data_IF_819863735992
#
_entry.id   IF_819863735992
#
_cell.length_a   1.000
_cell.length_b   1.000
_cell.length_c   1.000
_cell.angle_alpha   90.00
_cell.angle_beta   90.00
_cell.angle_gamma   90.00
#
_symmetry.space_group_name_H-M   'P 1'
#
loop_
_entity.id
_entity.type
_entity.pdbx_description
1 polymer ?
#
# COMPACT_ATOMS: atom_id res chain seq x y z
N UNK A 1 -12.79 -14.70 22.98
CA UNK A 1 -11.74 -15.37 22.15
C UNK A 1 -11.07 -15.77 23.13
N UNK A 2 -11.31 -17.42 23.28
CA UNK A 2 -10.53 -17.98 23.68
C UNK A 2 -9.02 -17.81 22.78
N UNK A 3 -7.94 -17.51 22.77
CA UNK A 3 -6.50 -17.86 22.79
C UNK A 3 -6.28 -19.77 22.38
N UNK A 4 -5.77 -19.87 21.23
CA UNK A 4 -5.34 -21.09 21.04
C UNK A 4 -4.30 -21.24 20.98
N UNK A 5 -3.33 -21.04 21.38
CA UNK A 5 -1.83 -21.28 22.06
C UNK A 5 -1.41 -20.69 23.44
N UNK A 6 -0.07 -20.99 23.54
CA UNK A 6 1.03 -20.20 24.08
C UNK A 6 0.70 -18.83 24.20
N UNK A 7 0.31 -18.13 25.20
CA UNK A 7 -0.13 -16.55 24.62
C UNK A 7 1.08 -15.75 24.35
N UNK A 8 1.47 -15.17 23.17
CA UNK A 8 2.20 -14.39 23.09
C UNK A 8 2.21 -12.82 24.02
N UNK A 9 3.28 -12.40 24.07
CA UNK A 9 3.31 -11.30 24.57
C UNK A 9 2.45 -10.19 24.50
N UNK A 10 2.41 -10.28 23.11
CA UNK A 10 1.34 -9.23 22.40
C UNK A 10 -0.03 -9.15 22.23
N UNK A 11 -0.49 -10.47 22.80
CA UNK A 11 -1.55 -10.85 22.95
C UNK A 11 -2.70 -9.61 23.65
N UNK A 12 -2.14 -9.24 24.94
CA UNK A 12 -2.85 -8.44 25.79
C UNK A 12 -3.25 -6.98 25.03
N UNK A 13 -2.00 -6.67 24.20
CA UNK A 13 -2.27 -5.32 23.25
C UNK A 13 -2.99 -5.60 22.15
N UNK A 14 -3.12 -6.65 21.04
CA UNK A 14 -4.54 -6.68 20.43
C UNK A 14 -5.65 -6.86 21.06
N UNK A 15 -5.33 -7.72 22.18
CA UNK A 15 -7.20 -7.42 22.90
C UNK A 15 -7.57 -6.16 23.65
N UNK A 16 -6.54 -5.25 23.49
CA UNK A 16 -7.17 -3.67 23.96
C UNK A 16 -7.30 -3.07 22.74
N UNK A 17 -6.83 -3.45 21.09
CA UNK A 17 -6.62 -2.56 20.38
C UNK A 17 -8.51 -2.82 19.46
N UNK A 18 -8.40 -4.22 19.96
CA UNK A 18 -9.56 -4.91 19.02
C UNK A 18 -10.82 -4.46 20.00
N UNK A 19 -10.64 -4.91 20.97
CA UNK A 19 -11.84 -5.14 22.04
C UNK A 19 -11.87 -4.24 23.25
N UNK A 20 -10.92 -3.21 23.31
CA UNK A 20 -10.60 -2.06 24.23
C UNK A 20 -10.39 -2.61 25.74
N UNK A 21 -10.23 -4.29 25.61
CA UNK A 21 -9.78 -4.64 27.04
C UNK A 21 -8.73 -3.34 27.80
N UNK A 22 -9.33 -3.45 29.28
CA UNK A 22 -8.00 -2.78 30.10
C UNK A 22 -6.35 -2.79 30.18
N UNK A 23 -5.64 -1.88 30.23
CA UNK A 23 -4.62 -2.15 30.07
C UNK A 23 -3.41 -1.75 31.48
N UNK A 24 -2.90 -2.05 32.11
CA UNK A 24 -2.13 -1.44 33.18
C UNK A 24 -1.30 -0.19 32.77
N UNK A 25 -1.41 0.61 33.22
CA UNK A 25 -0.34 2.21 32.72
C UNK A 25 0.90 1.87 32.33
N UNK A 26 2.09 0.68 33.11
CA UNK A 26 2.83 0.35 32.47
C UNK A 26 3.12 -0.90 30.74
N UNK A 27 1.54 -0.81 30.71
CA UNK A 27 1.56 -1.40 29.47
C UNK A 27 1.50 -0.74 28.53
N UNK A 28 0.30 0.58 28.83
CA UNK A 28 -0.11 1.41 27.64
C UNK A 28 0.94 2.00 27.57
N UNK A 29 1.77 2.89 28.50
CA UNK A 29 2.80 3.07 28.41
C UNK A 29 4.34 2.55 27.11
N UNK A 30 3.96 1.31 27.00
CA UNK A 30 4.59 0.67 25.97
C UNK A 30 3.81 0.76 25.05
N UNK A 31 2.68 0.38 24.94
CA UNK A 31 2.35 0.52 23.71
C UNK A 31 2.35 2.42 23.15
N UNK A 32 2.08 2.80 23.66
CA UNK A 32 2.41 4.26 23.19
C UNK A 32 3.54 4.65 22.32
N UNK A 33 4.89 3.33 23.34
CA UNK A 33 6.63 3.71 22.43
C UNK A 33 5.90 2.83 21.49
N UNK A 34 5.08 1.37 21.01
CA UNK A 34 4.68 0.77 19.53
C UNK A 34 3.94 1.87 18.85
N UNK A 35 2.69 2.44 19.64
CA UNK A 35 2.31 3.29 18.23
C UNK A 35 3.04 4.55 17.85
N UNK A 36 3.94 4.90 18.62
CA UNK A 36 5.40 6.22 17.88
C UNK A 36 6.38 5.62 16.85
N UNK A 37 6.51 4.55 17.09
CA UNK A 37 7.26 3.36 16.14
C UNK A 37 6.68 3.18 14.94
N UNK A 38 5.12 3.08 15.37
CA UNK A 38 4.47 2.47 14.00
C UNK A 38 3.92 4.25 12.95
N UNK A 39 3.70 5.28 13.87
CA UNK A 39 3.33 6.69 12.84
C UNK A 39 4.76 6.83 12.58
N UNK A 40 5.73 6.74 13.02
CA UNK A 40 7.43 7.03 12.03
C UNK A 40 7.49 6.53 10.76
N UNK A 41 6.83 4.96 11.15
CA UNK A 41 7.26 4.40 9.76
C UNK A 41 6.02 4.51 8.96
N UNK A 42 4.74 5.08 9.05
CA UNK A 42 3.72 5.47 8.30
C UNK A 42 4.29 6.76 8.00
N UNK A 43 4.55 7.98 8.64
CA UNK A 43 5.20 8.86 8.18
C UNK A 43 6.69 8.94 7.03
N UNK A 44 6.31 7.71 6.83
CA UNK A 44 7.77 7.28 5.56
C UNK A 44 9.06 7.05 6.36
N UNK A 45 9.66 6.89 7.15
CA UNK A 45 10.70 6.92 7.93
C UNK A 45 11.02 5.62 7.94
N UNK A 46 12.20 5.24 7.26
CA UNK A 46 13.06 3.73 6.99
C UNK A 46 13.05 3.35 9.04
N UNK A 47 13.18 1.37 8.88
CA UNK A 47 13.55 0.90 10.30
C UNK A 47 14.54 2.09 11.38
N UNK A 48 15.84 2.12 10.01
CA UNK A 48 16.91 3.15 10.67
C UNK A 48 16.78 3.92 11.50
N UNK A 49 16.04 5.02 10.50
CA UNK A 49 15.86 6.34 10.45
C UNK A 49 15.09 6.44 11.86
N UNK A 50 13.85 5.53 12.33
CA UNK A 50 12.68 5.51 12.85
C UNK A 50 13.80 4.95 14.61
N UNK A 51 15.11 4.13 14.26
CA UNK A 51 15.31 3.80 15.22
C UNK A 51 16.32 5.43 15.83
N UNK A 52 17.15 5.51 14.98
CA UNK A 52 17.67 7.24 15.03
C UNK A 52 16.70 8.34 15.70
N UNK A 53 15.23 8.58 15.65
CA UNK A 53 14.66 9.26 16.02
C UNK A 53 14.58 8.93 17.61
N UNK A 54 13.60 7.70 17.75
CA UNK A 54 13.52 7.21 18.89
C UNK A 54 14.31 6.72 20.17
N UNK A 55 16.00 7.14 19.69
CA UNK A 55 16.82 7.19 20.64
C UNK A 55 17.65 8.30 21.12
N UNK A 56 16.63 9.72 20.35
CA UNK A 56 16.79 10.91 20.96
C UNK A 56 15.54 10.96 21.48
N UNK A 57 14.34 10.69 21.71
CA UNK A 57 13.13 10.74 22.18
C UNK A 57 13.59 9.99 23.64
N UNK A 58 14.08 8.84 23.68
CA UNK A 58 14.06 7.65 24.64
C UNK A 58 15.17 7.49 25.04
N UNK A 59 15.29 7.34 26.42
CA UNK A 59 16.77 6.69 27.04
C UNK A 59 16.51 5.15 26.92
N UNK A 60 16.28 4.90 26.30
CA UNK A 60 16.48 2.86 26.08
C UNK A 60 17.60 2.44 24.99
N UNK A 61 18.42 1.76 24.96
CA UNK A 61 19.04 0.50 24.33
C UNK A 61 18.88 0.22 23.10
N UNK A 62 19.57 0.81 21.71
CA UNK A 62 19.34 0.28 20.54
C UNK A 62 19.03 -0.82 20.45
N UNK A 63 19.62 -2.06 20.87
CA UNK A 63 18.08 -3.13 20.82
C UNK A 63 17.02 -3.26 21.67
N UNK A 64 17.06 -2.92 22.52
CA UNK A 64 15.97 -2.63 22.92
C UNK A 64 14.61 -1.87 22.21
N UNK A 65 14.91 -0.80 21.61
CA UNK A 65 14.40 0.17 20.55
C UNK A 65 14.05 -0.50 19.25
N UNK A 66 15.45 -1.47 18.62
CA UNK A 66 14.90 -2.70 17.67
C UNK A 66 13.90 -3.71 18.06
N UNK A 67 13.79 -4.35 19.11
CA UNK A 67 13.08 -5.19 20.17
C UNK A 67 11.44 -4.42 19.50
N UNK A 68 11.15 -2.65 19.87
CA UNK A 68 10.27 -2.50 20.18
C UNK A 68 9.88 -2.20 18.71
N UNK A 69 10.52 -1.92 17.57
CA UNK A 69 10.26 -1.27 16.54
C UNK A 69 9.82 -2.44 15.87
N UNK A 70 10.32 -4.11 16.29
CA UNK A 70 9.93 -5.17 15.69
C UNK A 70 8.62 -5.57 16.24
N UNK A 71 8.25 -4.89 17.54
CA UNK A 71 7.68 -5.63 18.29
C UNK A 71 5.80 -4.99 17.37
N UNK A 72 6.02 -3.63 17.13
CA UNK A 72 5.35 -2.91 16.78
C UNK A 72 4.99 -3.35 15.29
N UNK A 73 5.85 -3.86 14.93
CA UNK A 73 5.30 -4.56 12.87
C UNK A 73 4.26 -5.34 13.45
N UNK A 74 4.98 -6.45 14.35
CA UNK A 74 4.05 -7.67 14.74
C UNK A 74 2.37 -7.05 15.26
N UNK A 75 2.53 -5.67 15.52
CA UNK A 75 1.15 -5.63 16.05
C UNK A 75 0.22 -4.75 15.22
N UNK A 76 0.78 -3.68 14.34
CA UNK A 76 0.01 -2.99 13.08
C UNK A 76 0.20 -3.89 12.16
N UNK A 77 1.05 -4.23 11.42
CA UNK A 77 1.48 -5.48 10.20
C UNK A 77 3.05 -3.89 9.68
N UNK A 78 3.85 -4.29 8.53
CA UNK A 78 4.51 -4.58 7.74
C UNK A 78 4.07 -3.42 6.86
N UNK A 79 4.61 -2.00 7.22
CA UNK A 79 4.29 -0.81 6.22
C UNK A 79 4.45 -1.11 4.85
N UNK A 80 5.61 -1.45 4.71
CA UNK A 80 6.30 -2.26 3.68
C UNK A 80 5.62 -3.66 2.83
N UNK A 81 5.02 -3.80 3.85
CA UNK A 81 4.52 -5.38 2.87
C UNK A 81 2.57 -4.84 2.87
N UNK A 82 2.48 -3.83 3.05
CA UNK A 82 1.29 -3.61 2.31
C UNK A 82 0.68 -3.24 1.24
N UNK A 83 -0.20 -3.55 0.51
CA UNK A 83 -0.54 -3.50 -1.01
C UNK A 83 0.01 -2.17 -1.32
N UNK A 84 0.49 -2.08 -2.74
CA UNK A 84 1.10 -1.27 -4.01
C UNK A 84 -0.15 0.16 -3.20
N UNK A 85 -1.73 0.24 -3.16
CA UNK A 85 -2.35 1.38 -3.15
C UNK A 85 -2.12 1.77 -1.97
N UNK A 86 -1.94 1.00 -0.50
CA UNK A 86 -1.49 1.61 0.52
C UNK A 86 -0.70 2.34 0.94
N UNK A 87 0.59 1.73 -0.19
CA UNK A 87 1.77 2.58 -0.15
C UNK A 87 1.49 3.95 -1.13
N UNK A 88 0.70 4.18 -1.57
CA UNK A 88 0.00 5.06 -2.72
C UNK A 88 -0.20 6.25 -2.06
N UNK A 89 -1.32 5.79 -0.70
CA UNK A 89 -2.13 6.51 -0.13
C UNK A 89 -0.88 6.88 0.45
N UNK A 90 0.00 6.18 1.38
CA UNK A 90 0.84 6.91 2.61
C UNK A 90 1.69 8.26 1.97
N UNK A 91 2.43 7.87 0.63
CA UNK A 91 3.26 8.84 -0.09
C UNK A 91 2.67 10.21 -0.33
N UNK A 92 1.32 9.64 -1.14
CA UNK A 92 0.19 10.98 -1.30
C UNK A 92 0.28 11.99 0.11
N UNK A 93 -0.39 11.28 1.10
CA UNK A 93 -0.23 11.77 2.69
C UNK A 93 0.90 12.80 2.76
N UNK A 94 2.12 12.17 2.92
CA UNK A 94 3.21 12.51 3.21
C UNK A 94 4.35 13.90 2.00
N UNK A 95 3.62 13.83 0.91
CA UNK A 95 3.67 14.90 -0.12
C UNK A 95 2.82 16.09 0.14
N UNK A 96 1.39 15.82 0.40
CA UNK A 96 1.01 16.75 1.09
C UNK A 96 1.40 17.32 2.33
N UNK A 97 1.81 16.82 3.11
CA UNK A 97 2.76 17.61 4.55
C UNK A 97 4.12 18.14 4.19
N UNK A 98 4.70 17.78 3.24
CA UNK A 98 6.11 18.26 3.01
C UNK A 98 5.22 19.65 1.78
N UNK A 99 4.44 19.41 1.28
CA UNK A 99 4.01 20.91 0.23
C UNK A 99 3.39 21.95 1.88
N UNK A 100 2.52 21.37 2.53
CA UNK A 100 2.34 22.28 3.66
C UNK A 100 3.30 22.91 4.23
N UNK A 101 4.31 22.38 4.64
CA UNK A 101 5.72 22.90 5.56
C UNK A 101 6.66 23.46 4.38
N UNK A 102 6.47 23.52 3.44
CA UNK A 102 7.44 24.49 2.33
C UNK A 102 6.72 25.71 2.29
N UNK A 103 5.14 25.79 1.97
CA UNK A 103 4.52 26.89 2.15
C UNK A 103 4.61 27.43 2.82
N UNK A 104 4.34 26.92 4.16
CA UNK A 104 4.85 27.93 5.85
C UNK A 104 6.43 28.57 5.80
N UNK A 105 7.43 28.03 5.36
CA UNK A 105 8.25 28.40 5.32
C UNK A 105 9.52 29.13 4.14
N UNK A 106 8.10 29.26 3.56
CA UNK A 106 8.03 30.20 1.58
C UNK A 106 8.38 29.66 0.56
N UNK A 107 8.79 28.42 1.07
CA UNK A 107 9.86 27.86 -0.26
C UNK A 107 8.99 27.19 -1.17
N UNK A 108 8.19 28.11 -2.34
CA UNK A 108 7.34 27.51 -2.67
C UNK A 108 8.05 26.54 -4.06
N UNK A 109 9.28 26.40 -4.57
CA UNK A 109 9.94 25.75 -5.69
C UNK A 109 9.79 24.01 -4.83
N UNK A 110 10.04 24.10 -3.47
CA UNK A 110 9.45 22.80 -3.05
C UNK A 110 8.28 22.49 -2.57
N UNK A 111 6.91 23.02 -2.47
CA UNK A 111 5.92 23.05 -2.40
C UNK A 111 5.18 22.53 -3.69
N UNK A 112 5.63 23.52 -4.94
CA UNK A 112 5.23 22.91 -6.04
C UNK A 112 5.64 21.39 -6.33
N UNK A 113 6.79 21.61 -6.00
CA UNK A 113 7.14 19.89 -6.67
C UNK A 113 7.10 18.73 -5.48
N UNK A 114 6.26 18.93 -3.99
CA UNK A 114 5.51 18.39 -3.44
C UNK A 114 4.66 17.91 -3.71
N UNK A 115 3.53 18.95 -4.25
CA UNK A 115 2.41 18.73 -5.10
C UNK A 115 2.18 17.88 -6.51
N UNK A 116 3.17 18.13 -7.34
CA UNK A 116 3.36 17.50 -8.55
C UNK A 116 3.71 16.21 -8.48
N UNK A 117 4.15 15.72 -7.62
CA UNK A 117 4.98 14.32 -7.31
C UNK A 117 3.31 13.74 -6.63
N UNK A 118 2.76 14.26 -5.61
CA UNK A 118 1.31 13.88 -5.22
C UNK A 118 0.17 13.39 -6.57
N UNK A 119 0.24 14.19 -7.18
CA UNK A 119 -0.71 14.74 -8.19
C UNK A 119 -0.41 13.34 -9.15
N UNK A 120 1.11 13.15 -10.32
CA UNK A 120 1.39 12.26 -10.74
C UNK A 120 1.01 10.85 -9.60
N UNK A 121 1.08 10.71 -8.34
CA UNK A 121 1.01 9.93 -7.48
C UNK A 121 -0.49 8.98 -8.21
N UNK A 122 -1.22 9.72 -7.82
CA UNK A 122 -2.68 9.42 -8.07
C UNK A 122 -3.26 9.66 -9.54
N UNK A 123 -2.06 9.78 -10.54
CA UNK A 123 -2.50 9.73 -11.83
C UNK A 123 -3.60 10.87 -12.67
N UNK A 124 -3.50 11.70 -11.83
CA UNK A 124 -4.44 12.90 -11.96
C UNK A 124 -4.06 13.44 -13.21
N UNK A 125 -2.74 13.38 -13.99
CA UNK A 125 -2.68 14.05 -15.19
C UNK A 125 -2.88 13.28 -16.53
N UNK A 126 -2.96 11.77 -16.44
CA UNK A 126 -3.15 10.53 -17.27
C UNK A 126 -4.60 10.63 -17.82
N UNK A 127 -4.24 10.24 -18.80
CA UNK A 127 -5.45 10.50 -19.90
C UNK A 127 -6.28 9.16 -20.03
N UNK A 128 -7.27 9.10 -19.69
CA UNK A 128 -8.08 7.51 -19.06
C UNK A 128 -7.70 7.01 -20.49
N UNK A 129 -6.92 5.94 -20.08
CA UNK A 129 -6.56 4.68 -21.00
C UNK A 129 -7.35 3.95 -21.74
N UNK A 130 -8.91 4.05 -21.50
CA UNK A 130 -9.88 4.25 -22.47
C UNK A 130 -9.85 4.46 -23.42
N UNK A 131 -8.71 5.05 -24.06
CA UNK A 131 -8.67 5.02 -25.60
C UNK A 131 -9.20 3.87 -26.51
N UNK A 132 -10.07 3.16 -26.85
CA UNK A 132 -10.22 2.18 -27.80
C UNK A 132 -9.41 3.05 -29.21
N UNK A 133 -8.44 1.80 -29.90
CA UNK A 133 -7.65 2.29 -30.53
C UNK A 133 -8.63 1.85 -31.69
N UNK A 134 -9.28 3.03 -32.93
CA UNK A 134 -10.19 2.76 -33.37
C UNK A 134 -9.32 2.30 -34.90
N UNK A 135 -7.93 1.85 -34.91
CA UNK A 135 -7.88 0.86 -35.90
C UNK A 135 -8.08 -0.43 -35.77
N UNK A 136 -8.85 -1.20 -34.54
CA UNK A 136 -8.69 -2.89 -33.78
C UNK A 136 -10.25 -2.36 -34.87
N UNK A 137 -10.79 -1.35 -34.89
CA UNK A 137 -12.66 -1.65 -35.73
C UNK A 137 -12.18 -1.55 -37.41
N UNK A 138 -10.92 -1.31 -37.88
CA UNK A 138 -10.74 -0.99 -39.01
C UNK A 138 -10.03 -2.43 -39.96
N UNK A 139 -9.73 -3.59 -38.68
CA UNK A 139 -9.19 -4.65 -39.02
C UNK A 139 -10.40 -4.87 -40.02
N UNK A 140 -9.94 -5.35 -42.03
CA UNK A 140 -11.05 -6.14 -43.09
C UNK A 140 -10.33 -7.44 -42.32
N UNK A 141 -12.14 -8.41 -42.00
CA UNK A 141 -12.23 -9.71 -41.60
C UNK A 141 -12.16 -10.45 -43.19
N UNK A 142 -10.66 -11.29 -42.86
CA UNK A 142 -10.37 -11.80 -44.12
C UNK A 142 -11.54 -13.51 -44.30
N UNK A 143 -12.47 -12.46 -45.32
CA UNK A 143 -13.48 -13.79 -45.25
C UNK A 143 -12.67 -14.99 -46.20
N UNK A 144 -12.12 -16.44 -45.97
CA UNK A 144 -11.78 -17.21 -46.50
C UNK A 144 -12.76 -17.79 -47.43
N UNK A 145 -12.90 -17.80 -48.48
CA UNK A 145 -14.18 -19.00 -49.50
C UNK A 145 -13.23 -20.17 -49.59
N UNK A 146 -14.17 -21.69 -48.86
CA UNK A 146 -13.45 -23.01 -49.34
C UNK A 146 -14.34 -23.55 -49.42
N UNK A 147 -14.27 -24.46 -50.46
CA UNK A 147 -15.40 -25.73 -50.94
C UNK A 147 -15.06 -26.77 -50.32
N UNK A 148 -14.59 -27.41 -49.18
CA UNK A 148 -13.94 -28.09 -48.32
C UNK A 148 -14.66 -27.79 -46.92
N UNK A 149 -15.75 -29.07 -46.24
CA UNK A 149 -16.96 -28.28 -45.34
C UNK A 149 -15.80 -28.49 -44.08
N UNK A 150 -14.84 -29.37 -44.27
CA UNK A 150 -13.71 -29.24 -42.92
C UNK A 150 -13.67 -28.22 -42.44
N UNK A 151 -13.08 -27.47 -43.72
CA UNK A 151 -12.44 -25.84 -43.22
C UNK A 151 -13.75 -25.06 -42.28
N UNK A 152 -14.75 -25.81 -42.43
CA UNK A 152 -16.21 -24.79 -41.32
C UNK A 152 -15.93 -25.15 -40.03
N UNK A 153 -15.49 -26.65 -39.99
CA UNK A 153 -15.25 -26.99 -38.56
C UNK A 153 -14.60 -26.30 -37.74
N UNK A 154 -12.86 -26.56 -38.38
CA UNK A 154 -11.98 -25.34 -37.93
C UNK A 154 -12.01 -24.31 -37.35
N UNK A 155 -12.87 -23.25 -37.79
CA UNK A 155 -12.79 -21.88 -38.05
C UNK A 155 -14.58 -21.73 -37.22
N UNK A 156 -15.34 -22.49 -36.62
CA UNK A 156 -16.26 -22.84 -35.69
C UNK A 156 -15.81 -23.29 -33.97
N UNK A 157 -14.50 -23.86 -34.44
CA UNK A 157 -13.59 -24.58 -32.92
C UNK A 157 -13.08 -22.98 -32.54
N UNK A 158 -12.21 -22.00 -33.45
CA UNK A 158 -11.08 -21.10 -33.04
C UNK A 158 -12.18 -20.08 -32.34
N UNK A 159 -13.08 -19.95 -32.80
CA UNK A 159 -14.35 -18.48 -32.54
C UNK A 159 -14.60 -18.81 -31.22
N UNK A 160 -15.02 -20.20 -30.71
CA UNK A 160 -15.17 -20.63 -29.43
C UNK A 160 -14.06 -20.79 -28.11
N UNK A 161 -13.05 -20.71 -28.79
CA UNK A 161 -11.71 -20.54 -28.40
C UNK A 161 -11.92 -19.40 -27.99
N UNK A 162 -11.27 -18.35 -28.58
CA UNK A 162 -11.62 -16.81 -28.56
C UNK A 162 -12.91 -16.32 -27.74
N UNK A 163 -13.80 -16.91 -27.35
CA UNK A 163 -14.43 -16.43 -26.22
C UNK A 163 -15.09 -16.89 -24.64
N UNK A 164 -13.91 -18.04 -24.41
CA UNK A 164 -13.74 -17.91 -23.13
C UNK A 164 -12.96 -16.86 -22.29
N UNK A 165 -13.61 -16.22 -22.41
CA UNK A 165 -13.92 -14.99 -20.80
C UNK A 165 -12.45 -14.84 -20.17
N UNK A 166 -11.14 -13.79 -20.62
CA UNK A 166 -10.63 -12.92 -20.04
C UNK A 166 -11.53 -12.43 -18.29
N UNK A 167 -12.05 -13.45 -17.76
CA UNK A 167 -12.66 -13.25 -16.34
C UNK A 167 -11.56 -12.61 -15.36
N UNK A 168 -12.15 -11.59 -15.70
CA UNK A 168 -11.03 -11.19 -14.33
C UNK A 168 -9.77 -11.11 -13.21
N UNK A 169 -9.83 -10.03 -13.35
CA UNK A 169 -8.36 -9.13 -12.59
C UNK A 169 -8.30 -7.82 -12.65
#
# INVERSE_FOLDING_TARGET
MKLIGKGDKLDKYRGHLINGDELKPQEEAMLQKYRRANALMCCGYSRGQTLTLMSKETELSESQLFAIIRDSIKLFGSVNEVDKAGMKYIMYENFMLAGNLARKEGDFKSMVRAYENASRLYDLFSPDTHLIDPREFLRPGVIIYSTEPAVLEEQQRQDIEDIDYTDAE
#
